data_IF_862492424710
#
_entry.id   IF_862492424710
#
_cell.length_a   1.000
_cell.length_b   1.000
_cell.length_c   1.000
_cell.angle_alpha   90.00
_cell.angle_beta   90.00
_cell.angle_gamma   90.00
#
_symmetry.space_group_name_H-M   'P 1'
#
loop_
_entity.id
_entity.type
_entity.pdbx_description
1 polymer ?
#
# COMPACT_ATOMS: atom_id res chain seq x y z
N UNK A 1 -1.79 -25.82 -34.33
CA UNK A 1 -1.05 -25.05 -33.41
C UNK A 1 -1.59 -24.20 -32.85
N UNK A 2 -1.83 -23.98 -31.64
CA UNK A 2 -2.08 -22.72 -30.96
C UNK A 2 -2.29 -23.10 -29.19
N UNK A 3 -1.14 -23.00 -28.47
CA UNK A 3 -0.66 -22.04 -27.73
C UNK A 3 -1.67 -21.38 -26.66
N UNK A 4 -2.13 -22.87 -26.04
CA UNK A 4 -2.32 -22.00 -24.01
C UNK A 4 -2.14 -20.82 -23.64
N UNK A 5 -3.96 -20.94 -23.81
CA UNK A 5 -3.93 -19.60 -22.71
C UNK A 5 -3.12 -19.45 -21.34
N UNK A 6 -2.74 -18.51 -21.23
CA UNK A 6 -1.73 -18.41 -20.28
C UNK A 6 -2.76 -18.07 -18.84
N UNK A 7 -3.21 -18.98 -18.19
CA UNK A 7 -4.15 -19.16 -16.44
C UNK A 7 -2.76 -18.35 -16.13
N UNK A 8 -2.47 -16.96 -15.63
CA UNK A 8 -1.95 -16.49 -14.46
C UNK A 8 -3.03 -15.24 -14.60
N UNK A 9 -4.27 -15.19 -14.41
CA UNK A 9 -4.78 -14.10 -13.44
C UNK A 9 -5.33 -14.92 -12.17
N UNK A 10 -4.30 -14.66 -11.01
CA UNK A 10 -4.50 -14.88 -10.22
C UNK A 10 -5.57 -14.22 -9.33
N UNK A 11 -7.29 -13.75 -9.87
CA UNK A 11 -8.11 -13.47 -9.06
C UNK A 11 -8.62 -13.84 -8.39
N UNK A 12 -8.19 -13.20 -6.54
CA UNK A 12 -8.71 -13.92 -4.85
C UNK A 12 -10.20 -14.10 -5.28
N UNK A 13 -10.95 -15.16 -5.46
CA UNK A 13 -12.35 -15.64 -4.95
C UNK A 13 -12.43 -16.22 -3.92
N UNK A 14 -13.97 -15.31 -3.18
CA UNK A 14 -14.35 -16.16 -2.14
C UNK A 14 -15.54 -16.46 -2.64
N UNK A 15 -15.10 -18.06 -2.10
CA UNK A 15 -16.43 -18.74 -2.36
C UNK A 15 -17.07 -19.12 -0.70
N UNK A 16 -18.45 -19.43 -1.33
CA UNK A 16 -19.50 -19.57 0.32
C UNK A 16 -20.43 -19.95 -0.34
N UNK A 17 -21.02 -21.21 -0.04
CA UNK A 17 -22.48 -21.49 -0.21
C UNK A 17 -23.62 -20.09 -0.46
N UNK A 18 -24.20 -20.76 -1.48
CA UNK A 18 -25.32 -19.21 -1.64
C UNK A 18 -26.55 -19.08 -0.48
N UNK A 19 -26.56 -20.12 0.09
CA UNK A 19 -27.65 -20.13 1.41
C UNK A 19 -27.10 -19.76 2.41
N UNK A 20 -25.98 -19.32 2.78
CA UNK A 20 -25.12 -18.77 3.83
C UNK A 20 -24.79 -17.62 3.23
N UNK A 21 -24.49 -17.07 2.16
CA UNK A 21 -24.74 -15.81 1.54
C UNK A 21 -25.77 -15.23 1.99
N UNK A 22 -26.79 -15.68 1.23
CA UNK A 22 -28.39 -14.73 1.37
C UNK A 22 -28.90 -14.96 2.39
N UNK A 23 -28.77 -16.12 3.61
CA UNK A 23 -29.13 -15.92 5.17
C UNK A 23 -28.53 -14.30 5.35
N UNK A 24 -27.05 -14.11 5.69
CA UNK A 24 -25.98 -12.88 5.98
C UNK A 24 -26.53 -11.80 5.41
N UNK A 25 -26.53 -11.72 3.84
CA UNK A 25 -27.43 -10.66 3.71
C UNK A 25 -28.78 -10.44 3.72
N UNK A 26 -29.67 -11.48 3.93
CA UNK A 26 -30.82 -10.98 4.88
C UNK A 26 -31.13 -11.10 6.37
N UNK A 27 -30.10 -11.03 6.83
CA UNK A 27 -30.39 -11.17 8.28
C UNK A 27 -29.03 -9.86 8.80
N UNK A 28 -28.94 -9.13 7.94
CA UNK A 28 -27.59 -7.71 7.89
C UNK A 28 -26.42 -8.54 8.68
N UNK A 29 -26.05 -9.72 8.56
CA UNK A 29 -24.82 -9.96 8.79
C UNK A 29 -23.77 -10.10 7.85
N UNK A 30 -24.09 -10.11 6.45
CA UNK A 30 -23.17 -9.49 5.58
C UNK A 30 -23.00 -7.90 5.60
N UNK A 31 -21.84 -7.73 5.80
CA UNK A 31 -20.77 -6.72 6.17
C UNK A 31 -20.20 -6.89 4.51
N UNK A 32 -19.70 -5.44 4.16
CA UNK A 32 -19.25 -4.96 2.99
C UNK A 32 -17.74 -4.35 3.01
N UNK A 33 -16.74 -4.46 2.99
CA UNK A 33 -15.71 -3.61 3.76
C UNK A 33 -15.70 -2.69 3.32
N UNK A 34 -16.00 -1.42 3.64
CA UNK A 34 -15.92 -0.05 4.09
C UNK A 34 -14.47 0.01 5.49
N UNK A 35 -13.77 -0.40 4.93
CA UNK A 35 -12.63 -0.42 5.90
C UNK A 35 -12.49 1.15 7.15
N UNK A 36 -13.41 2.15 6.47
CA UNK A 36 -13.20 3.38 6.92
C UNK A 36 -13.44 3.80 8.41
N UNK A 37 -12.53 4.16 8.83
CA UNK A 37 -12.18 4.70 10.70
C UNK A 37 -11.80 3.43 11.18
N UNK A 38 -11.39 2.38 10.45
CA UNK A 38 -10.57 1.26 11.30
C UNK A 38 -9.22 1.90 11.29
N UNK A 39 -8.25 1.59 12.72
CA UNK A 39 -7.27 1.49 12.55
C UNK A 39 -6.05 -0.07 12.52
N UNK A 40 -5.27 -0.01 11.76
CA UNK A 40 -4.80 -0.56 11.31
C UNK A 40 -3.32 -0.71 11.91
N UNK A 41 -2.65 -1.79 12.06
CA UNK A 41 -1.10 -1.58 11.65
C UNK A 41 -0.88 -1.60 10.22
N UNK A 42 0.51 -0.61 9.90
CA UNK A 42 1.34 -0.63 8.63
C UNK A 42 2.26 -0.75 8.74
N UNK A 43 2.73 -2.15 7.59
CA UNK A 43 4.18 -2.39 7.88
C UNK A 43 4.77 -1.61 6.47
N UNK A 44 5.83 -1.23 6.91
CA UNK A 44 6.64 -0.30 6.15
C UNK A 44 8.10 -1.16 5.76
N UNK A 45 8.29 -1.16 4.33
CA UNK A 45 8.94 -2.14 3.87
C UNK A 45 10.20 -1.62 3.05
N UNK A 46 11.33 -1.66 3.35
CA UNK A 46 12.53 -0.70 2.66
C UNK A 46 13.60 -1.68 1.77
N UNK A 47 14.42 -1.23 1.04
CA UNK A 47 15.68 -1.28 0.39
C UNK A 47 16.87 -0.36 0.70
N UNK A 48 17.75 -0.89 0.78
CA UNK A 48 19.23 0.09 0.75
C UNK A 48 19.47 0.29 -0.57
N UNK A 49 19.82 1.50 -0.87
CA UNK A 49 19.97 1.93 -2.27
C UNK A 49 21.15 3.09 -1.92
N UNK A 50 22.15 3.09 -3.16
CA UNK A 50 22.91 4.52 -2.85
C UNK A 50 22.45 5.47 -3.66
N UNK A 51 22.35 6.40 -3.03
CA UNK A 51 22.32 7.94 -3.39
C UNK A 51 22.91 8.39 -4.59
N UNK A 52 21.96 8.90 -5.38
CA UNK A 52 22.50 8.88 -7.22
C UNK A 52 23.59 10.41 -6.94
N UNK A 53 23.35 11.10 -5.92
CA UNK A 53 23.97 12.68 -5.67
C UNK A 53 25.06 12.53 -5.18
N UNK A 54 24.86 11.64 -3.64
CA UNK A 54 26.30 11.61 -2.97
C UNK A 54 27.01 9.89 -2.78
N UNK A 55 26.44 9.16 -3.42
CA UNK A 55 27.06 8.01 -3.10
C UNK A 55 26.30 7.01 -1.85
N UNK A 56 26.08 8.01 -0.89
CA UNK A 56 25.97 7.33 0.57
C UNK A 56 24.76 6.28 0.43
N UNK A 57 24.76 5.31 1.69
CA UNK A 57 23.44 4.22 1.52
C UNK A 57 22.15 5.12 1.95
N UNK A 58 21.29 4.62 1.37
CA UNK A 58 19.80 5.68 2.06
C UNK A 58 19.18 4.49 2.07
N UNK A 59 18.08 4.42 2.79
CA UNK A 59 16.75 3.02 2.75
C UNK A 59 15.85 3.69 1.94
N UNK A 60 15.17 3.16 0.61
CA UNK A 60 14.11 3.43 -0.26
C UNK A 60 12.82 2.80 0.39
N UNK A 61 11.79 2.87 0.53
CA UNK A 61 10.53 2.56 0.49
C UNK A 61 9.91 2.02 -0.79
N UNK A 62 9.49 0.86 -0.70
CA UNK A 62 9.08 0.47 -1.65
C UNK A 62 7.98 -0.70 -1.51
N UNK A 63 7.60 -0.39 -0.34
CA UNK A 63 6.04 -1.54 0.03
C UNK A 63 5.30 -1.03 1.34
N UNK A 64 3.95 -1.16 1.20
CA UNK A 64 3.97 -0.58 2.83
C UNK A 64 2.48 -1.26 2.68
N UNK A 65 2.07 -2.38 3.49
CA UNK A 65 0.90 -2.87 3.62
C UNK A 65 0.18 -2.52 4.66
N UNK A 66 -1.19 -2.97 4.69
CA UNK A 66 -1.84 -2.44 6.05
C UNK A 66 -2.25 -3.94 6.64
N UNK A 67 -2.02 -3.92 7.73
CA UNK A 67 -2.42 -5.35 8.10
C UNK A 67 -3.55 -5.95 8.72
N UNK A 68 -4.46 -5.38 7.73
CA UNK A 68 -6.10 -5.44 7.92
C UNK A 68 -6.44 -6.92 8.39
N UNK A 69 -5.67 -7.76 8.21
CA UNK A 69 -6.23 -9.37 9.08
C UNK A 69 -5.89 -9.64 10.04
N UNK A 70 -5.03 -8.94 10.77
CA UNK A 70 -4.35 -8.70 12.10
C UNK A 70 -5.96 -8.44 13.34
N UNK A 71 -6.39 -7.35 12.43
CA UNK A 71 -7.22 -6.41 12.96
C UNK A 71 -8.84 -7.15 12.75
N UNK A 72 -8.86 -7.75 11.40
CA UNK A 72 -10.34 -8.06 10.85
C UNK A 72 -9.99 -9.66 10.85
N UNK A 73 -10.33 -10.54 11.25
CA UNK A 73 -9.87 -12.00 10.70
C UNK A 73 -10.85 -12.50 9.35
N UNK A 74 -10.07 -12.80 8.76
CA UNK A 74 -11.05 -13.85 7.38
C UNK A 74 -10.71 -12.32 6.36
N UNK A 75 -10.00 -10.95 6.51
CA UNK A 75 -10.21 -9.76 5.29
C UNK A 75 -8.54 -10.36 4.97
N UNK A 76 -7.72 -9.79 3.87
CA UNK A 76 -6.75 -10.02 3.42
C UNK A 76 -6.09 -8.39 3.62
N UNK A 77 -4.59 -8.60 3.98
CA UNK A 77 -3.58 -7.27 4.13
C UNK A 77 -3.97 -6.55 2.73
N UNK A 78 -3.96 -5.07 2.83
CA UNK A 78 -4.00 -4.73 1.46
C UNK A 78 -2.35 -3.71 1.39
N UNK A 79 -1.83 -4.37 0.45
CA UNK A 79 -0.75 -4.24 -0.17
C UNK A 79 -0.31 -2.63 -1.46
N UNK A 80 0.18 -1.73 -1.03
CA UNK A 80 0.44 -0.44 -1.63
C UNK A 80 1.72 -0.72 -1.86
N UNK A 81 2.29 0.73 -2.53
CA UNK A 81 3.72 1.50 -2.83
C UNK A 81 3.23 3.17 -2.65
N UNK A 82 4.42 3.54 -2.87
CA UNK A 82 4.59 4.99 -3.05
C UNK A 82 3.50 5.81 -3.66
N UNK A 83 3.95 4.43 -4.90
CA UNK A 83 2.84 5.73 -6.30
C UNK A 83 1.70 5.29 -6.18
N UNK A 84 1.15 3.99 -5.36
CA UNK A 84 -0.34 4.44 -5.12
C UNK A 84 -1.23 5.84 -4.79
N UNK A 85 -0.18 5.91 -3.67
CA UNK A 85 -0.66 6.90 -2.96
C UNK A 85 -0.72 8.24 -3.75
N UNK A 86 0.11 8.27 -4.47
CA UNK A 86 0.48 9.67 -5.33
C UNK A 86 -0.58 9.89 -6.36
N UNK A 87 -0.39 9.05 -7.22
CA UNK A 87 -1.73 8.65 -8.15
C UNK A 87 -2.98 8.53 -8.21
N UNK A 88 -3.60 7.69 -6.93
CA UNK A 88 -4.45 7.44 -6.32
C UNK A 88 -4.98 9.04 -5.48
N UNK A 89 -4.62 9.44 -4.65
CA UNK A 89 -4.88 10.64 -4.20
C UNK A 89 -4.63 11.79 -4.36
N UNK A 90 -5.36 12.79 -4.29
CA UNK A 90 -5.19 13.67 -4.22
C UNK A 90 -4.31 14.80 -3.84
N UNK A 91 -4.55 14.25 -2.27
CA UNK A 91 -3.16 14.70 -1.25
C UNK A 91 -2.54 13.35 -1.00
N UNK A 92 -2.06 12.91 -1.99
CA UNK A 92 -1.26 11.89 -1.53
C UNK A 92 -0.04 11.89 -0.99
N UNK A 93 0.56 13.26 -1.01
CA UNK A 93 2.12 13.63 -0.21
C UNK A 93 1.65 13.76 1.43
N UNK A 94 0.03 14.47 1.17
CA UNK A 94 0.26 15.11 3.33
C UNK A 94 -0.52 13.39 3.86
N UNK A 95 -1.39 12.99 2.90
CA UNK A 95 -1.70 11.16 3.70
C UNK A 95 -0.44 10.95 4.15
N UNK A 96 0.83 10.41 3.21
CA UNK A 96 1.98 10.02 3.67
C UNK A 96 2.76 10.52 4.71
N UNK A 97 2.77 11.87 4.16
CA UNK A 97 3.30 12.85 5.45
C UNK A 97 2.72 12.56 7.05
N UNK A 98 1.65 12.63 7.31
CA UNK A 98 0.50 12.38 8.22
C UNK A 98 1.12 10.73 8.80
N UNK A 99 0.81 9.71 7.89
CA UNK A 99 1.29 8.07 8.49
C UNK A 99 2.65 8.46 8.37
N UNK A 100 3.40 8.98 7.66
CA UNK A 100 5.20 8.35 7.79
C UNK A 100 5.62 9.94 7.85
N UNK A 101 5.92 10.35 8.96
CA UNK A 101 6.35 12.05 9.31
C UNK A 101 7.93 12.37 9.05
N UNK A 102 8.38 12.87 8.62
CA UNK A 102 10.02 12.90 8.29
C UNK A 102 11.10 12.21 9.09
N UNK A 103 10.27 12.85 10.50
CA UNK A 103 11.22 12.70 11.94
C UNK A 103 11.23 10.81 12.02
N UNK A 104 10.09 10.88 11.82
CA UNK A 104 10.29 9.05 12.30
C UNK A 104 10.95 8.65 10.92
N UNK A 105 10.80 8.55 9.93
CA UNK A 105 11.71 7.99 9.09
C UNK A 105 13.22 8.16 8.95
N UNK A 106 13.58 9.92 9.29
CA UNK A 106 15.11 10.00 9.77
C UNK A 106 15.41 9.05 10.64
N UNK A 107 14.84 8.42 11.52
CA UNK A 107 15.25 7.25 12.73
C UNK A 107 15.54 5.80 12.20
N UNK A 108 14.80 5.60 10.88
CA UNK A 108 14.81 4.69 10.39
C UNK A 108 16.15 4.17 9.11
N UNK A 109 16.80 5.63 9.13
CA UNK A 109 17.75 5.94 7.77
C UNK A 109 16.98 5.98 6.61
N UNK A 110 15.60 6.62 6.60
CA UNK A 110 14.94 6.83 5.31
C UNK A 110 14.59 8.16 4.86
N UNK A 111 15.03 8.66 3.75
CA UNK A 111 14.75 10.39 3.79
C UNK A 111 13.49 10.44 3.81
N UNK A 112 13.15 11.78 3.48
CA UNK A 112 11.31 12.37 3.29
C UNK A 112 11.04 11.58 1.86
N UNK A 113 9.96 11.32 2.08
CA UNK A 113 8.77 11.48 1.07
C UNK A 113 8.33 12.48 0.29
N UNK A 114 8.35 12.97 -0.88
CA UNK A 114 8.12 13.58 -1.72
C UNK A 114 7.45 13.83 -2.82
N UNK A 115 6.77 14.45 -3.35
CA UNK A 115 6.29 14.71 -4.80
C UNK A 115 7.28 15.43 -5.56
N UNK A 116 7.55 14.67 -6.52
CA UNK A 116 8.67 14.83 -7.37
C UNK A 116 8.10 15.00 -9.27
N UNK A 117 8.37 16.07 -9.97
CA UNK A 117 7.85 16.17 -11.43
C UNK A 117 9.24 15.46 -12.40
N UNK A 118 8.70 14.75 -12.85
CA UNK A 118 9.25 14.12 -13.58
C UNK A 118 9.18 14.27 -15.53
N UNK A 119 10.10 15.04 -15.72
CA UNK A 119 9.97 15.75 -17.15
C UNK A 119 9.73 14.29 -18.44
N UNK A 120 10.84 13.37 -17.56
CA UNK A 120 10.12 12.04 -18.96
C UNK A 120 9.18 11.71 -18.94
N UNK A 121 8.64 10.99 -18.03
CA UNK A 121 7.29 10.96 -17.36
C UNK A 121 5.82 11.92 -18.03
N UNK A 122 6.50 13.22 -17.93
CA UNK A 122 5.18 14.21 -17.91
C UNK A 122 4.45 14.38 -16.75
N UNK A 123 5.19 14.03 -15.53
CA UNK A 123 3.85 13.69 -14.52
C UNK A 123 4.49 14.26 -12.96
N UNK A 124 3.56 14.58 -12.19
CA UNK A 124 4.40 14.60 -11.04
C UNK A 124 4.01 12.41 -9.98
N UNK A 125 5.13 12.41 -9.03
CA UNK A 125 4.75 11.18 -8.41
C UNK A 125 5.60 11.72 -6.99
N UNK A 126 5.49 10.42 -6.10
CA UNK A 126 5.85 10.89 -4.96
C UNK A 126 7.14 9.49 -4.81
N UNK A 127 8.00 10.24 -4.63
CA UNK A 127 9.56 9.49 -4.42
C UNK A 127 10.10 9.61 -3.23
N UNK A 128 11.18 9.03 -3.01
CA UNK A 128 11.70 8.50 -1.90
C UNK A 128 13.33 9.59 -2.00
N UNK A 129 13.55 10.50 -0.83
CA UNK A 129 14.34 11.30 -0.49
C UNK A 129 15.54 10.24 0.09
N UNK A 130 16.49 10.74 -0.24
CA UNK A 130 17.79 10.49 0.33
C UNK A 130 18.20 11.00 2.14
N UNK A 131 18.17 9.79 3.15
CA UNK A 131 18.31 10.57 4.28
C UNK A 131 19.65 11.97 4.66
N UNK A 132 20.50 11.82 3.99
CA UNK A 132 21.61 12.51 4.06
C UNK A 132 21.76 13.96 3.06
N UNK A 133 21.02 14.40 2.20
CA UNK A 133 21.03 15.00 0.96
C UNK A 133 19.92 15.38 0.24
N UNK A 134 18.76 14.76 0.95
CA UNK A 134 16.98 15.30 0.16
C UNK A 134 17.27 14.86 -1.43
N UNK A 135 17.89 14.84 -1.93
CA UNK A 135 18.26 14.11 -3.47
C UNK A 135 16.84 13.08 -3.41
N UNK A 136 15.62 13.56 -4.45
CA UNK A 136 14.89 12.10 -4.81
C UNK A 136 15.69 11.22 -6.10
N UNK A 137 15.09 10.32 -5.40
CA UNK A 137 15.76 8.78 -5.89
C UNK A 137 14.83 8.65 -6.67
N UNK A 138 14.73 8.72 -8.35
CA UNK A 138 14.09 8.19 -9.14
C UNK A 138 13.67 6.59 -9.30
N UNK A 139 12.34 6.36 -9.58
CA UNK A 139 11.59 5.22 -9.69
C UNK A 139 11.81 4.33 -10.66
N UNK A 140 13.06 5.45 -11.77
CA UNK A 140 13.57 3.96 -12.46
C UNK A 140 14.62 3.16 -12.04
N UNK A 141 15.14 3.15 -10.86
CA UNK A 141 15.71 2.50 -10.34
C UNK A 141 15.45 1.26 -9.23
N UNK A 142 13.82 1.74 -8.87
CA UNK A 142 13.48 0.72 -8.13
C UNK A 142 13.47 -0.75 -8.78
N UNK A 143 13.25 -1.01 -9.86
CA UNK A 143 13.49 -2.12 -10.52
C UNK A 143 14.95 -3.23 -10.49
N UNK A 144 15.75 -2.72 -9.81
CA UNK A 144 17.16 -3.41 -9.88
C UNK A 144 17.33 -3.63 -8.23
N UNK A 145 16.42 -3.41 -7.15
CA UNK A 145 16.32 -3.84 -5.74
C UNK A 145 15.82 -5.34 -6.18
N UNK A 146 16.13 -5.84 -4.97
CA UNK A 146 15.97 -7.33 -4.77
C UNK A 146 14.89 -7.35 -4.40
N UNK A 147 13.97 -8.42 -5.03
CA UNK A 147 12.79 -8.94 -4.25
C UNK A 147 12.03 -9.21 -3.11
N UNK A 148 12.94 -9.61 -1.88
CA UNK A 148 12.81 -9.92 -0.35
C UNK A 148 13.13 -8.43 0.28
N UNK A 149 11.79 -8.00 0.25
CA UNK A 149 11.74 -6.53 1.23
C UNK A 149 11.74 -7.03 2.70
N UNK A 150 12.57 -5.93 3.85
CA UNK A 150 12.75 -6.36 4.90
C UNK A 150 11.75 -5.34 5.47
N UNK A 151 11.00 -5.70 6.40
CA UNK A 151 9.67 -4.83 7.41
C UNK A 151 11.15 -4.06 7.68
N UNK A 152 10.72 -2.63 8.16
CA UNK A 152 11.95 -1.57 8.27
C UNK A 152 11.16 -0.96 9.60
N UNK A 153 9.74 -0.54 9.78
CA UNK A 153 9.10 -0.49 10.69
C UNK A 153 7.89 -0.55 10.52
N UNK A 154 6.68 0.06 11.62
CA UNK A 154 5.51 -0.37 11.82
C UNK A 154 4.75 0.79 12.12
N UNK A 155 3.72 1.44 11.80
CA UNK A 155 2.81 2.83 11.90
C UNK A 155 1.52 2.19 12.29
N UNK A 156 0.77 3.01 13.10
CA UNK A 156 -0.66 2.76 13.17
C UNK A 156 -1.15 3.92 12.36
N UNK A 157 -2.47 3.42 11.45
CA UNK A 157 -2.92 3.90 10.67
C UNK A 157 -4.28 4.02 10.43
N UNK A 158 -5.03 5.03 10.39
CA UNK A 158 -6.62 5.42 10.27
C UNK A 158 -6.84 5.04 9.12
N UNK A 159 -7.86 4.36 8.75
CA UNK A 159 -8.73 4.39 6.98
C UNK A 159 -9.59 5.63 7.16
N UNK A 160 -8.93 6.65 6.66
CA UNK A 160 -9.66 7.34 6.33
C UNK A 160 -10.96 7.45 5.29
N UNK A 161 -11.68 8.54 4.80
CA UNK A 161 -12.78 8.51 3.66
C UNK A 161 -11.83 8.47 2.94
N UNK A 162 -11.19 9.98 2.49
CA UNK A 162 -10.46 10.14 1.30
C UNK A 162 -9.35 8.89 0.91
N UNK A 163 -9.51 8.27 1.39
CA UNK A 163 -8.35 6.72 1.18
C UNK A 163 -9.34 5.76 0.35
N UNK A 164 -10.66 5.83 -0.07
CA UNK A 164 -11.50 5.47 -1.08
C UNK A 164 -10.56 5.10 -2.49
N UNK A 165 -10.10 6.01 -3.14
CA UNK A 165 -9.48 6.25 -4.15
C UNK A 165 -8.47 4.87 -4.66
N UNK A 166 -7.32 5.06 -3.20
CA UNK A 166 -6.58 4.20 -3.28
C UNK A 166 -7.01 2.53 -3.12
N UNK A 167 -8.29 2.38 -2.30
CA UNK A 167 -8.84 0.81 -2.05
C UNK A 167 -9.57 0.52 -3.60
N UNK A 168 -9.79 1.36 -4.66
CA UNK A 168 -10.20 1.27 -5.38
C UNK A 168 -9.50 0.35 -6.86
N UNK A 169 -8.11 1.09 -6.26
CA UNK A 169 -6.96 0.57 -7.17
C UNK A 169 -5.83 -0.27 -6.91
N UNK A 170 -6.34 -0.83 -5.40
CA UNK A 170 -5.48 -1.52 -4.83
C UNK A 170 -6.29 -2.94 -5.32
N UNK A 171 -5.53 -3.53 -6.28
CA UNK A 171 -5.86 -4.81 -7.11
C UNK A 171 -6.73 -6.16 -6.45
N UNK A 172 -7.99 -6.25 -6.70
CA UNK A 172 -8.43 -7.39 -5.94
C UNK A 172 -8.75 -7.70 -4.81
N UNK A 173 -8.28 -6.88 -3.66
CA UNK A 173 -8.22 -7.24 -2.57
C UNK A 173 -9.73 -6.55 -1.51
N UNK A 174 -10.14 -5.37 -1.94
CA UNK A 174 -11.36 -4.82 -1.53
C UNK A 174 -12.56 -5.38 -1.47
N UNK A 175 -12.91 -5.96 -2.56
CA UNK A 175 -14.08 -6.39 -2.72
C UNK A 175 -14.61 -7.78 -1.75
N UNK A 176 -14.38 -7.55 -0.68
CA UNK A 176 -14.16 -8.49 0.13
C UNK A 176 -15.15 -8.36 1.11
N UNK A 177 -16.65 -9.52 1.29
CA UNK A 177 -17.33 -9.57 2.30
C UNK A 177 -17.22 -10.24 3.42
N UNK A 178 -17.49 -9.95 4.33
CA UNK A 178 -17.60 -10.66 5.66
C UNK A 178 -19.09 -10.73 6.43
N UNK A 179 -19.10 -11.70 7.25
CA UNK A 179 -20.29 -11.82 8.33
C UNK A 179 -20.17 -11.55 9.33
N UNK A 180 -20.83 -10.47 10.33
CA UNK A 180 -20.79 -10.19 11.42
C UNK A 180 -21.27 -11.56 12.51
N UNK A 181 -20.49 -12.35 12.77
CA UNK A 181 -20.84 -13.23 13.85
C UNK A 181 -20.96 -13.44 15.22
N UNK A 182 -20.57 -11.79 15.49
CA UNK A 182 -21.05 -11.16 16.88
C UNK A 182 -22.46 -10.57 17.11
N UNK A 183 -23.50 -11.86 17.04
CA UNK A 183 -24.57 -11.98 17.69
C UNK A 183 -24.82 -12.39 19.06
#
# INVERSE_FOLDING_TARGET
>A
MSAKEQENSSCPSQSIELSRFVEGALTGKLRVALILGLTTPVDVFTETARCWKRVEETRLVLGITFAVSRVLPGCADVELDLHSFGDCLEDGVGVVARMLPAALLKRHGIGELRRRHSRAEGRSYLSNGCVHCDALQGRFFEHELGYELAKTLEVEARFEPEWGPLMEHAHNDIYRWWFDERG
#
